data_IF_340812582927
#
_entry.id   IF_340812582927
#
_cell.length_a   1.000
_cell.length_b   1.000
_cell.length_c   1.000
_cell.angle_alpha   90.00
_cell.angle_beta   90.00
_cell.angle_gamma   90.00
#
_symmetry.space_group_name_H-M   'P 1'
#
loop_
_entity.id
_entity.type
_entity.pdbx_description
1 polymer ?
#
# COMPACT_ATOMS: atom_id res chain seq x y z
N UNK A 1 -13.84 1.75 -2.23
CA UNK A 1 -12.70 2.51 -3.15
C UNK A 1 -12.25 1.29 -4.13
N UNK A 2 -11.75 2.20 -5.27
CA UNK A 2 -11.03 1.63 -6.35
C UNK A 2 -9.44 1.39 -5.86
N UNK A 3 -9.46 0.40 -6.23
CA UNK A 3 -7.82 -0.32 -6.29
C UNK A 3 -7.24 -0.80 -7.35
N UNK A 4 -5.93 -0.77 -7.12
CA UNK A 4 -5.56 -1.92 -8.43
C UNK A 4 -4.80 -3.31 -7.49
N UNK A 5 -5.28 -4.01 -7.96
CA UNK A 5 -5.22 -5.41 -7.38
C UNK A 5 -4.32 -6.53 -7.50
N UNK A 6 -3.05 -6.77 -7.19
CA UNK A 6 -2.30 -8.13 -7.43
C UNK A 6 -3.04 -9.43 -7.39
N UNK A 7 -3.60 -10.19 -8.28
CA UNK A 7 -4.74 -11.52 -7.99
C UNK A 7 -3.31 -12.91 -7.95
N UNK A 8 -2.32 -12.45 -8.79
CA UNK A 8 -1.51 -13.44 -8.98
C UNK A 8 -0.16 -13.06 -9.73
N UNK A 9 1.01 -13.54 -9.16
CA UNK A 9 2.03 -13.12 -9.47
C UNK A 9 2.43 -13.21 -11.01
N UNK A 10 3.19 -12.27 -12.15
CA UNK A 10 3.65 -12.72 -13.67
C UNK A 10 3.45 -11.23 -14.25
N UNK A 11 3.64 -11.11 -15.42
CA UNK A 11 3.46 -9.89 -16.18
C UNK A 11 2.51 -8.38 -15.69
N UNK A 12 2.97 -7.42 -16.62
CA UNK A 12 1.91 -6.38 -16.10
C UNK A 12 0.38 -6.39 -16.34
N UNK A 13 0.08 -7.21 -16.74
CA UNK A 13 -1.33 -7.83 -17.38
C UNK A 13 -1.98 -8.14 -16.45
N UNK A 14 -1.38 -8.92 -15.18
CA UNK A 14 -1.74 -9.42 -13.96
C UNK A 14 -2.84 -8.53 -13.28
N UNK A 15 -2.44 -7.14 -13.56
CA UNK A 15 -3.10 -6.18 -12.17
C UNK A 15 -4.64 -6.23 -13.07
N UNK A 16 -5.31 -5.97 -11.50
CA UNK A 16 -7.07 -5.63 -12.05
C UNK A 16 -7.39 -4.32 -10.96
N UNK A 17 -8.24 -3.71 -11.86
CA UNK A 17 -8.36 -2.66 -11.03
C UNK A 17 -10.22 -2.91 -10.22
N UNK A 18 -10.90 -2.84 -9.58
CA UNK A 18 -11.00 -3.59 -8.73
C UNK A 18 -11.71 -2.51 -7.42
N UNK A 19 -13.56 -2.82 -7.39
CA UNK A 19 -13.80 -1.55 -5.89
C UNK A 19 -14.01 -2.64 -4.96
N UNK A 20 -13.34 -2.31 -4.03
CA UNK A 20 -12.95 -2.89 -2.39
C UNK A 20 -13.33 -1.92 -1.80
N UNK A 21 -13.80 -2.58 -0.58
CA UNK A 21 -14.22 -2.00 0.58
C UNK A 21 -13.09 -1.24 1.55
N UNK A 22 -12.92 0.01 1.90
CA UNK A 22 -12.79 0.99 2.35
C UNK A 22 -11.58 -0.04 3.63
N UNK A 23 -10.67 0.34 4.04
CA UNK A 23 -9.83 -0.61 5.21
C UNK A 23 -10.33 0.53 6.54
N UNK A 24 -10.46 -0.08 7.18
CA UNK A 24 -11.24 0.46 8.68
C UNK A 24 -9.38 1.02 9.31
N UNK A 25 -9.39 2.18 10.00
CA UNK A 25 -8.24 2.44 10.62
C UNK A 25 -7.71 1.43 12.05
N UNK A 26 -7.42 1.67 12.54
CA UNK A 26 -6.81 1.06 14.27
C UNK A 26 -6.87 3.01 14.62
N UNK A 27 -6.41 2.00 15.96
CA UNK A 27 -6.39 3.85 16.59
C UNK A 27 -5.20 4.55 16.44
N UNK A 28 -4.28 3.80 15.83
CA UNK A 28 -2.99 4.22 16.06
C UNK A 28 -2.65 4.89 14.37
N UNK A 29 -3.44 4.31 13.10
CA UNK A 29 -3.27 4.41 11.80
C UNK A 29 -4.28 5.62 11.12
N UNK A 30 -3.59 6.60 10.51
CA UNK A 30 -4.23 7.37 9.96
C UNK A 30 -5.09 6.84 8.18
N UNK A 31 -6.21 6.78 8.05
CA UNK A 31 -6.94 6.75 6.67
C UNK A 31 -6.49 7.66 6.32
N UNK A 32 -6.07 7.83 4.44
CA UNK A 32 -6.02 9.12 3.72
C UNK A 32 -6.71 9.03 2.10
N UNK A 33 -7.49 9.54 1.77
CA UNK A 33 -7.58 9.95 0.59
C UNK A 33 -6.48 9.61 -0.55
N UNK A 34 -5.97 8.82 -1.29
CA UNK A 34 -4.92 8.83 -2.30
C UNK A 34 -5.42 9.63 -3.77
N UNK A 35 -4.37 10.46 -3.49
CA UNK A 35 -4.13 11.23 -4.77
C UNK A 35 -3.56 10.68 -5.66
N UNK A 36 -2.01 10.32 -5.44
CA UNK A 36 -1.82 9.65 -6.69
C UNK A 36 -0.55 8.42 -5.54
N UNK A 37 0.06 7.54 -6.64
CA UNK A 37 1.10 6.94 -6.06
C UNK A 37 1.99 6.93 -7.58
N UNK A 38 3.28 6.67 -7.06
CA UNK A 38 3.94 6.34 -7.35
C UNK A 38 4.52 5.07 -8.12
N UNK A 39 4.99 4.74 -8.88
CA UNK A 39 5.25 3.38 -9.44
C UNK A 39 7.52 3.18 -9.55
N UNK A 40 7.81 2.49 -8.61
CA UNK A 40 9.01 2.31 -8.09
C UNK A 40 9.26 0.99 -8.50
N UNK A 41 11.02 0.26 -8.48
CA UNK A 41 11.48 -0.91 -9.00
C UNK A 41 10.59 -2.01 -7.60
N UNK A 42 10.55 -1.61 -6.39
CA UNK A 42 9.90 -2.40 -5.84
C UNK A 42 8.92 -2.86 -5.78
N UNK A 43 8.02 -2.28 -6.68
CA UNK A 43 6.89 -2.60 -7.64
C UNK A 43 6.90 -4.19 -8.19
N UNK A 44 7.96 -3.71 -9.63
CA UNK A 44 8.46 -4.82 -10.10
C UNK A 44 8.79 -5.80 -9.36
N UNK A 45 9.40 -5.77 -8.21
CA UNK A 45 9.79 -7.08 -7.67
C UNK A 45 8.95 -7.85 -7.19
N UNK A 46 7.74 -6.99 -6.36
CA UNK A 46 6.78 -7.41 -6.09
C UNK A 46 5.67 -8.29 -6.83
N UNK A 47 5.89 -7.59 -7.75
CA UNK A 47 4.85 -7.97 -8.76
C UNK A 47 5.46 -9.54 -9.33
N UNK A 48 6.68 -9.61 -9.61
CA UNK A 48 7.33 -10.78 -10.24
C UNK A 48 7.39 -12.11 -8.95
N UNK A 49 6.74 -11.63 -7.85
CA UNK A 49 7.00 -12.92 -6.62
C UNK A 49 8.02 -12.93 -6.24
N UNK A 50 9.79 -12.33 -6.18
CA UNK A 50 10.70 -11.59 -5.48
C UNK A 50 10.81 -11.88 -4.01
N UNK A 51 9.38 -11.18 -3.74
CA UNK A 51 9.43 -10.99 -2.14
C UNK A 51 8.82 -12.18 -1.10
N UNK A 52 9.28 -13.02 -0.89
CA UNK A 52 8.62 -14.55 -0.30
C UNK A 52 7.56 -13.79 0.97
N UNK A 53 7.52 -12.73 1.57
CA UNK A 53 6.64 -11.96 2.23
C UNK A 53 5.16 -11.69 1.52
N UNK A 54 5.23 -11.36 0.22
CA UNK A 54 3.91 -11.08 -0.58
C UNK A 54 3.12 -11.93 -0.67
N UNK A 55 1.65 -11.73 -0.07
CA UNK A 55 0.71 -12.74 0.02
C UNK A 55 -0.18 -11.98 -0.68
N UNK A 56 -0.86 -12.74 -1.97
CA UNK A 56 -1.79 -12.45 -2.76
C UNK A 56 -3.45 -12.97 -2.19
N UNK A 57 -4.21 -12.36 -2.67
CA UNK A 57 -4.83 -11.11 -3.19
C UNK A 57 -3.85 -9.68 -2.59
N UNK A 58 -3.22 -9.04 -3.29
CA UNK A 58 -2.63 -7.90 -2.50
C UNK A 58 -3.17 -6.41 -3.34
N UNK A 59 -3.15 -5.36 -2.74
CA UNK A 59 -3.07 -4.02 -3.06
C UNK A 59 -2.08 -3.55 -2.87
N UNK A 60 -1.50 -2.95 -4.49
CA UNK A 60 -0.07 -2.43 -4.73
C UNK A 60 0.03 -0.72 -4.63
N UNK A 61 1.57 -0.56 -3.96
CA UNK A 61 1.47 0.78 -4.51
C UNK A 61 2.41 0.88 -2.73
N UNK A 62 4.00 1.81 -3.37
CA UNK A 62 5.04 2.28 -2.44
C UNK A 62 4.90 3.73 -1.77
N UNK A 63 4.36 4.25 -2.60
CA UNK A 63 4.94 5.87 -2.97
C UNK A 63 3.91 6.85 -3.08
N UNK A 64 2.84 6.94 -1.81
CA UNK A 64 1.60 7.78 -1.96
C UNK A 64 1.48 9.29 -0.94
N UNK A 65 1.07 9.68 -1.81
CA UNK A 65 0.14 11.00 -1.39
C UNK A 65 -1.31 11.23 -1.67
N UNK A 66 -1.34 11.92 -0.42
CA UNK A 66 -2.63 11.83 -0.70
C UNK A 66 -3.18 12.84 0.81
N UNK A 67 -4.62 13.32 0.90
CA UNK A 67 -4.68 13.98 2.43
C UNK A 67 -5.93 13.44 2.89
N UNK A 68 -5.99 13.78 4.51
CA UNK A 68 -7.13 13.20 5.35
C UNK A 68 -8.31 13.56 4.75
N UNK A 69 -9.40 12.36 5.34
CA UNK A 69 -10.64 13.20 5.39
C UNK A 69 -10.91 14.48 5.99
N UNK A 70 -11.70 15.15 5.31
CA UNK A 70 -12.36 16.38 5.86
C UNK A 70 -12.46 16.25 8.08
N UNK A 71 -11.94 15.88 8.21
CA UNK A 71 -12.42 15.93 10.15
C UNK A 71 -11.39 15.24 11.06
N UNK A 72 -10.16 14.96 10.62
CA UNK A 72 -9.73 13.73 11.14
C UNK A 72 -8.27 14.64 12.59
N UNK A 73 -8.60 15.04 13.57
CA UNK A 73 -7.42 15.47 14.35
C UNK A 73 -6.34 14.68 14.21
N UNK A 74 -5.20 15.02 14.38
CA UNK A 74 -4.18 14.13 13.76
C UNK A 74 -3.14 13.53 15.33
N UNK A 75 -3.78 13.01 15.74
CA UNK A 75 -2.60 11.93 16.79
C UNK A 75 -2.02 10.85 16.74
N UNK A 76 -0.45 10.97 16.16
CA UNK A 76 0.68 9.50 15.78
C UNK A 76 0.02 8.95 14.34
N UNK A 77 0.79 9.24 13.67
CA UNK A 77 0.91 9.08 12.27
C UNK A 77 1.29 7.82 11.69
N UNK A 78 1.19 6.32 11.49
CA UNK A 78 1.36 5.32 10.54
C UNK A 78 0.09 5.41 9.31
N UNK A 79 0.20 6.18 7.69
CA UNK A 79 -0.29 5.47 6.81
C UNK A 79 -0.47 4.37 6.53
N UNK A 80 -2.10 4.03 6.66
CA UNK A 80 -2.94 2.70 6.28
C UNK A 80 -3.84 2.88 4.73
N UNK A 81 -2.56 2.66 3.68
CA UNK A 81 -3.44 2.06 2.65
C UNK A 81 -3.47 0.46 2.86
N UNK A 82 -4.55 -0.09 2.35
CA UNK A 82 -4.50 -1.63 2.58
C UNK A 82 -3.60 -2.89 2.24
N UNK A 83 -2.70 -2.20 1.84
CA UNK A 83 -1.36 -3.73 2.02
C UNK A 83 -1.24 -3.63 3.56
N UNK A 84 -0.94 -4.97 4.45
CA UNK A 84 -0.67 -5.06 5.22
C UNK A 84 1.15 -4.78 5.42
N UNK A 85 1.49 -3.95 5.21
CA UNK A 85 3.32 -2.77 5.37
C UNK A 85 3.29 -2.82 6.29
N UNK A 86 4.35 -3.96 6.95
CA UNK A 86 4.91 -3.48 8.00
C UNK A 86 5.65 -2.51 7.54
N UNK A 87 5.58 -1.47 8.03
CA UNK A 87 6.53 -0.06 7.73
C UNK A 87 7.59 -0.60 9.53
N UNK A 88 8.18 -1.14 8.89
CA UNK A 88 9.61 -1.67 10.37
C UNK A 88 10.63 -0.05 9.66
N UNK A 89 10.33 0.97 11.17
CA UNK A 89 11.35 1.58 11.28
C UNK A 89 12.82 1.27 10.43
N UNK A 90 13.08 2.03 10.12
CA UNK A 90 14.56 1.85 9.12
C UNK A 90 15.14 1.06 9.86
N UNK A 91 15.67 -0.22 9.51
CA UNK A 91 16.98 -0.66 9.69
C UNK A 91 18.44 0.08 9.73
N UNK A 92 19.15 0.54 10.38
CA UNK A 92 20.07 1.52 9.58
C UNK A 92 20.72 0.78 8.68
N UNK A 93 20.68 1.14 7.25
CA UNK A 93 21.54 0.93 5.77
C UNK A 93 23.10 0.55 6.40
N UNK A 94 23.44 -0.89 6.51
CA UNK A 94 25.10 -1.02 6.47
C UNK A 94 25.41 -0.94 4.87
N UNK A 95 26.33 0.57 5.51
CA UNK A 95 27.15 0.71 4.21
C UNK A 95 28.12 -0.40 3.79
#
# INVERSE_FOLDING_TARGET
MRATILPAFGEPEVFRCEDIEPPRPRPDQLLIRVAACGVCGHDLLNRSGAFPETRLPCVMGYEIAGSPPRATAYAGMAAATTARIPVRPTSPTRR
#
